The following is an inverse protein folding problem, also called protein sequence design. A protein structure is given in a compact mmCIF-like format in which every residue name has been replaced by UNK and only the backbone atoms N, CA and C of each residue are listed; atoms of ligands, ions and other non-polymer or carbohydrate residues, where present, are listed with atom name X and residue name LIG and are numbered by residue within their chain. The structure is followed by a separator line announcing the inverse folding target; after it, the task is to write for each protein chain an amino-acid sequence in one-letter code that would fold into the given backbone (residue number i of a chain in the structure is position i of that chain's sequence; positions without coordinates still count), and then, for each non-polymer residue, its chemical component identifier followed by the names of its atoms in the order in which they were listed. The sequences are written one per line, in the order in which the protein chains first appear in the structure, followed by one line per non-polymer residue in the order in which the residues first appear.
data_IF_135584748051
#
_entry.id   IF_135584748051
#
_cell.length_a   1.000
_cell.length_b   1.000
_cell.length_c   1.000
_cell.angle_alpha   90.00
_cell.angle_beta   90.00
_cell.angle_gamma   90.00
#
_symmetry.space_group_name_H-M   'P 1'
#
loop_
_entity.id
_entity.type
_entity.pdbx_description
1 polymer ?
#
# COMPACT_ATOMS: atom_id res chain seq x y z
N UNK A 1 9.76 -0.96 -27.51
CA UNK A 1 10.74 -0.03 -26.85
C UNK A 1 10.46 -1.21 -25.81
N UNK A 2 11.07 -1.54 -24.57
CA UNK A 2 11.04 -2.91 -23.83
C UNK A 2 11.77 -2.23 -22.89
N UNK A 3 10.87 -2.21 -21.29
CA UNK A 3 11.70 -1.50 -20.07
C UNK A 3 12.85 -2.62 -19.68
N UNK A 4 13.87 -2.85 -19.20
CA UNK A 4 14.91 -3.48 -18.51
C UNK A 4 13.94 -3.83 -17.09
N UNK A 5 13.95 -5.47 -17.25
CA UNK A 5 14.09 -5.94 -15.81
C UNK A 5 14.90 -6.00 -15.56
N UNK A 6 14.75 -5.43 -13.84
CA UNK A 6 16.00 -5.51 -13.22
C UNK A 6 15.64 -6.67 -12.05
N UNK A 7 15.92 -7.77 -11.91
CA UNK A 7 16.02 -8.51 -10.70
C UNK A 7 17.77 -8.28 -9.98
N UNK A 8 17.92 -7.73 -9.13
CA UNK A 8 18.77 -7.72 -8.00
C UNK A 8 18.33 -9.00 -6.40
N UNK A 9 19.73 -9.39 -6.08
CA UNK A 9 19.46 -10.23 -5.00
C UNK A 9 19.34 -9.35 -3.91
N UNK A 10 18.55 -9.81 -2.75
CA UNK A 10 18.74 -9.74 -1.20
C UNK A 10 20.01 -9.86 -0.57
N UNK A 11 21.01 -9.03 -0.29
CA UNK A 11 21.64 -8.46 0.58
C UNK A 11 21.40 -7.94 2.07
N UNK A 12 21.29 -8.69 2.95
CA UNK A 12 20.71 -7.92 4.19
C UNK A 12 22.27 -8.05 4.94
N UNK A 13 22.10 -6.39 5.15
CA UNK A 13 22.76 -5.60 6.52
C UNK A 13 22.02 -5.15 7.35
N UNK A 14 22.21 -5.64 8.88
CA UNK A 14 21.10 -5.09 9.70
C UNK A 14 21.80 -3.54 10.10
N UNK A 15 21.54 -2.27 9.86
CA UNK A 15 21.79 -1.47 10.96
C UNK A 15 20.76 -0.31 11.16
N UNK A 16 19.78 -0.50 12.24
CA UNK A 16 19.43 0.18 12.44
C UNK A 16 18.68 -0.02 14.33
N UNK A 17 19.26 0.74 14.76
CA UNK A 17 18.96 0.51 16.61
C UNK A 17 19.87 1.61 17.31
N UNK A 18 19.52 2.38 18.11
CA UNK A 18 19.83 3.53 19.10
C UNK A 18 19.79 4.66 19.12
N UNK A 19 19.24 5.52 19.53
CA UNK A 19 18.40 6.03 20.85
C UNK A 19 17.37 6.55 21.34
N UNK A 20 16.82 6.06 22.64
CA UNK A 20 16.72 6.79 23.97
C UNK A 20 15.43 5.46 24.54
N UNK A 21 16.35 5.01 25.55
CA UNK A 21 15.59 4.90 26.86
C UNK A 21 16.25 4.79 28.23
N UNK A 22 16.28 6.04 28.42
CA UNK A 22 16.25 5.97 30.16
C UNK A 22 15.52 6.78 30.61
N UNK A 23 14.39 6.69 31.19
CA UNK A 23 13.96 6.92 32.67
C UNK A 23 14.12 5.37 33.57
N UNK A 24 14.72 6.17 34.81
CA UNK A 24 14.32 5.48 36.02
C UNK A 24 14.61 5.89 37.21
N UNK A 25 13.49 6.21 38.27
CA UNK A 25 13.60 6.46 39.27
C UNK A 25 15.27 6.03 39.83
N UNK A 26 15.44 7.33 40.58
CA UNK A 26 16.01 6.92 42.39
C UNK A 26 15.60 7.94 43.40
N UNK A 27 15.20 7.15 44.78
CA UNK A 27 14.68 8.02 45.40
C UNK A 27 16.07 8.38 47.29
N UNK A 28 15.49 9.54 47.55
CA UNK A 28 16.56 9.97 48.69
C UNK A 28 18.07 10.54 48.40
N UNK A 29 17.92 11.45 49.07
CA UNK A 29 17.75 12.20 50.60
C UNK A 29 18.30 13.32 50.77
N UNK A 30 17.29 14.34 50.99
CA UNK A 30 17.72 15.47 52.18
C UNK A 30 19.22 16.57 51.98
N UNK A 31 19.01 17.93 51.88
CA UNK A 31 18.71 18.63 53.08
C UNK A 31 18.89 20.04 52.63
N UNK A 32 17.83 21.48 52.89
CA UNK A 32 17.85 22.70 53.35
C UNK A 32 18.13 23.44 52.28
N UNK A 33 17.09 24.62 52.06
CA UNK A 33 16.85 25.73 51.72
C UNK A 33 17.95 26.62 51.39
N UNK A 34 17.04 27.89 51.64
CA UNK A 34 16.06 28.75 50.22
C UNK A 34 16.83 30.19 49.84
N UNK A 35 15.62 30.36 48.60
CA UNK A 35 15.81 31.60 48.35
C UNK A 35 16.50 33.14 46.97
N UNK A 36 16.13 32.71 45.95
CA UNK A 36 15.81 34.04 45.38
C UNK A 36 14.84 33.95 43.92
N UNK A 37 14.02 34.64 43.75
CA UNK A 37 12.85 35.56 43.00
C UNK A 37 13.38 35.35 41.38
N UNK A 38 11.89 35.34 40.94
CA UNK A 38 11.82 35.90 39.39
C UNK A 38 12.61 35.61 38.05
N UNK A 39 12.00 34.97 37.05
CA UNK A 39 10.98 36.17 36.25
C UNK A 39 10.51 35.51 35.18
N UNK A 40 9.20 35.42 34.59
CA UNK A 40 7.57 34.87 33.93
C UNK A 40 8.19 34.85 32.54
N UNK A 41 8.07 33.50 32.34
CA UNK A 41 6.67 33.80 30.92
C UNK A 41 6.51 32.09 30.36
N UNK A 42 4.86 32.89 30.27
CA UNK A 42 4.03 31.65 29.90
C UNK A 42 4.61 31.60 28.20
N UNK A 43 4.40 30.54 27.58
CA UNK A 43 3.64 29.98 26.58
C UNK A 43 3.31 28.25 26.65
N UNK A 44 2.67 27.85 26.78
CA UNK A 44 1.60 26.60 26.41
C UNK A 44 1.26 26.83 25.16
N UNK A 45 1.54 26.33 24.09
CA UNK A 45 0.61 25.88 22.71
C UNK A 45 1.76 24.20 21.63
N UNK A 46 1.76 23.42 22.70
CA UNK A 46 1.51 22.28 22.14
C UNK A 46 0.29 22.57 20.56
N UNK A 47 0.74 22.85 19.56
CA UNK A 47 -0.30 22.26 18.40
C UNK A 47 0.12 20.97 18.04
N UNK A 48 -0.86 19.92 18.42
CA UNK A 48 -0.50 18.43 17.65
C UNK A 48 -1.26 18.80 16.09
N UNK A 49 -0.29 19.28 15.42
CA UNK A 49 -0.71 19.19 13.71
C UNK A 49 -1.23 17.50 13.05
N UNK A 50 -2.78 17.24 13.70
CA UNK A 50 -3.10 16.49 12.57
C UNK A 50 -3.56 16.77 11.75
N UNK A 51 -3.03 17.03 10.78
CA UNK A 51 -3.69 17.30 9.47
C UNK A 51 -4.42 16.63 9.04
N UNK A 52 -5.45 15.78 9.14
CA UNK A 52 -6.57 15.12 9.05
C UNK A 52 -7.59 14.97 9.63
N UNK A 53 -7.54 16.07 11.37
CA UNK A 53 -8.24 16.00 12.31
C UNK A 53 -9.64 17.07 12.25
N UNK A 54 -9.45 18.32 11.29
CA UNK A 54 -10.45 19.04 10.81
C UNK A 54 -11.37 19.36 10.22
N UNK A 55 -11.82 18.20 9.19
CA UNK A 55 -12.31 17.73 8.39
C UNK A 55 -12.93 16.38 8.31
N UNK A 56 -13.80 16.03 8.97
CA UNK A 56 -14.57 14.54 9.04
C UNK A 56 -14.81 14.13 7.61
N UNK A 57 -15.03 14.95 6.68
CA UNK A 57 -15.32 14.47 5.59
C UNK A 57 -13.90 13.92 4.51
N UNK A 58 -12.69 14.45 5.07
CA UNK A 58 -11.67 14.27 4.40
C UNK A 58 -10.84 12.20 5.10
N UNK A 59 -11.17 12.32 6.39
CA UNK A 59 -11.11 11.28 6.98
C UNK A 59 -12.00 10.13 6.64
N UNK A 60 -12.80 10.34 6.17
CA UNK A 60 -14.51 9.34 5.60
C UNK A 60 -13.63 8.87 4.35
N UNK A 61 -13.14 10.13 3.40
CA UNK A 61 -12.87 9.79 1.67
C UNK A 61 -11.65 8.66 2.04
N UNK A 62 -10.42 9.56 2.89
CA UNK A 62 -9.25 8.35 2.91
C UNK A 62 -9.31 7.23 3.42
N UNK A 63 -10.28 6.66 4.20
CA UNK A 63 -10.56 5.52 5.10
C UNK A 63 -11.96 4.92 3.81
N UNK A 64 -12.60 5.44 2.76
CA UNK A 64 -13.10 4.55 1.79
C UNK A 64 -12.48 4.12 0.77
N UNK A 65 -11.30 4.91 1.08
CA UNK A 65 -10.38 4.60 -0.82
C UNK A 65 -10.01 2.93 0.02
N UNK A 66 -9.47 2.52 -1.77
CA UNK A 66 -9.25 0.96 -1.74
C UNK A 66 -7.77 0.73 -1.86
N UNK A 67 -7.01 1.85 -1.56
CA UNK A 67 -5.32 1.96 -1.89
C UNK A 67 -5.52 2.07 -0.35
N UNK A 68 -4.16 1.55 0.13
CA UNK A 68 -3.25 1.75 1.39
C UNK A 68 -2.68 3.48 1.11
N UNK A 69 -3.35 4.30 1.73
CA UNK A 69 -2.13 5.75 2.25
C UNK A 69 -1.67 5.80 3.02
N UNK A 70 -0.13 6.21 2.85
CA UNK A 70 0.58 6.80 3.85
C UNK A 70 1.23 7.70 3.87
N UNK A 71 1.15 9.15 4.41
CA UNK A 71 1.90 9.98 4.18
C UNK A 71 2.60 10.57 5.45
N UNK A 72 4.21 10.63 4.97
CA UNK A 72 5.65 10.35 5.95
C UNK A 72 6.40 11.81 5.89
N UNK A 73 6.78 12.04 6.68
CA UNK A 73 7.72 13.13 6.75
C UNK A 73 9.00 12.69 6.12
N UNK A 74 10.02 13.15 5.66
CA UNK A 74 11.11 13.27 5.04
C UNK A 74 12.23 12.39 5.94
N UNK A 75 11.94 12.41 7.50
CA UNK A 75 12.70 11.43 8.41
C UNK A 75 12.01 10.50 8.41
N UNK A 76 11.22 9.86 7.74
CA UNK A 76 10.61 8.38 7.37
C UNK A 76 9.57 8.59 8.22
N UNK A 77 9.01 9.30 9.01
CA UNK A 77 7.78 9.26 10.33
C UNK A 77 6.49 9.18 9.83
N UNK A 78 5.84 8.32 10.01
CA UNK A 78 4.56 8.35 9.30
C UNK A 78 3.37 9.65 10.12
N UNK A 79 3.15 10.58 9.19
CA UNK A 79 2.27 11.63 9.84
C UNK A 79 0.62 11.07 9.68
N UNK A 80 0.63 9.94 8.47
CA UNK A 80 -1.12 9.72 8.27
C UNK A 80 -0.66 8.24 7.83
N UNK A 81 -1.50 7.39 7.87
CA UNK A 81 -1.88 6.38 7.80
C UNK A 81 -3.24 5.82 7.76
N UNK A 82 -3.68 5.44 6.81
CA UNK A 82 -5.38 4.65 6.74
C UNK A 82 -5.35 3.44 7.31
N UNK A 83 -6.71 2.93 7.90
CA UNK A 83 -7.12 1.70 7.80
C UNK A 83 -6.25 -0.08 7.18
N UNK A 84 -6.70 0.50 5.64
CA UNK A 84 -6.24 -0.01 4.32
C UNK A 84 -4.62 -0.21 4.62
N UNK A 85 -3.93 0.66 4.62
CA UNK A 85 -2.07 0.73 4.86
C UNK A 85 -1.89 -0.06 5.92
N UNK A 86 -2.28 0.25 7.22
CA UNK A 86 -2.15 -0.66 8.57
C UNK A 86 -2.13 -2.04 8.30
N UNK A 87 -3.50 -2.54 7.26
CA UNK A 87 -3.54 -4.24 6.73
C UNK A 87 -2.74 -4.61 6.46
N UNK A 88 -2.23 -3.35 5.25
CA UNK A 88 -1.44 -3.77 4.44
C UNK A 88 0.30 -3.96 4.78
N UNK A 89 0.53 -2.63 5.82
CA UNK A 89 2.12 -2.89 6.24
C UNK A 89 1.87 -4.42 7.27
N UNK A 90 0.66 -4.45 7.95
CA UNK A 90 0.88 -6.28 9.36
C UNK A 90 0.91 -7.22 7.73
N UNK A 91 0.66 -7.26 7.36
CA UNK A 91 0.69 -7.91 5.74
C UNK A 91 2.38 -7.66 5.43
N UNK A 92 3.01 -6.82 5.28
CA UNK A 92 4.30 -6.78 5.09
C UNK A 92 5.33 -6.17 5.90
N UNK A 93 4.49 -7.15 7.32
CA UNK A 93 5.93 -7.07 8.25
C UNK A 93 5.41 -8.25 9.31
N UNK A 94 6.60 -8.36 10.07
CA UNK A 94 6.71 -9.33 11.13
C UNK A 94 6.60 -8.29 12.08
N UNK A 95 6.21 -7.35 12.74
CA UNK A 95 6.43 -6.70 13.99
C UNK A 95 5.20 -5.47 14.21
N UNK A 96 5.07 -5.15 14.86
CA UNK A 96 3.99 -4.34 15.15
C UNK A 96 4.84 -2.67 15.36
N UNK A 97 4.47 -1.59 15.04
CA UNK A 97 5.24 0.05 14.86
C UNK A 97 6.29 0.28 14.30
N UNK A 98 6.90 -0.24 13.04
CA UNK A 98 7.36 0.11 12.10
C UNK A 98 6.83 0.36 10.61
N UNK A 99 7.59 0.93 9.60
CA UNK A 99 7.35 0.70 8.46
C UNK A 99 8.04 -0.57 7.37
N UNK A 100 7.44 -0.87 6.70
CA UNK A 100 7.80 -2.24 6.06
C UNK A 100 8.92 -1.37 5.13
N UNK A 101 9.95 -2.79 5.50
CA UNK A 101 11.48 -2.48 4.70
C UNK A 101 11.29 -1.91 3.26
N UNK A 102 10.14 -2.92 2.36
CA UNK A 102 10.19 -2.19 0.84
C UNK A 102 9.49 -1.00 0.62
N UNK A 103 8.78 -0.38 1.59
CA UNK A 103 8.25 0.83 1.70
C UNK A 103 9.43 1.78 2.18
N UNK A 104 10.49 1.56 3.27
CA UNK A 104 11.41 2.36 4.05
C UNK A 104 12.17 2.58 2.75
N UNK A 105 12.94 1.22 1.42
CA UNK A 105 13.57 1.56 0.20
C UNK A 105 13.16 2.48 -0.72
N UNK A 106 11.68 2.65 -1.01
CA UNK A 106 11.40 2.81 -1.84
C UNK A 106 11.01 4.71 -1.83
N UNK A 107 11.09 5.25 -0.42
CA UNK A 107 11.27 6.10 -0.39
C UNK A 107 12.75 6.99 0.12
N UNK A 108 13.72 5.95 0.55
CA UNK A 108 14.94 6.32 0.17
C UNK A 108 15.92 6.18 -1.01
N UNK A 109 14.82 5.29 -2.14
CA UNK A 109 15.39 5.73 -3.15
C UNK A 109 14.67 7.13 -3.83
N UNK A 110 13.61 7.38 -3.55
CA UNK A 110 12.79 9.02 -4.20
C UNK A 110 13.60 9.53 -3.58
N UNK A 111 14.28 9.52 -2.34
CA UNK A 111 14.84 10.80 -1.38
C UNK A 111 16.19 10.92 -2.75
N UNK A 112 16.62 9.83 -2.86
CA UNK A 112 18.35 9.91 -3.86
C UNK A 112 17.83 10.22 -5.17
N UNK A 113 16.87 9.97 -5.79
CA UNK A 113 16.15 10.81 -7.70
C UNK A 113 16.41 12.31 -7.09
N UNK A 114 17.27 13.33 -7.47
CA UNK A 114 17.50 14.54 -7.65
C UNK A 114 15.93 14.69 -8.14
N UNK A 115 15.19 16.06 -6.79
CA UNK A 115 13.96 16.45 -7.06
C UNK A 115 13.43 17.14 -8.09
N UNK A 116 13.57 16.99 -9.18
CA UNK A 116 12.77 17.46 -10.37
C UNK A 116 11.82 16.43 -11.11
N UNK A 117 11.94 15.35 -10.63
CA UNK A 117 11.03 14.48 -11.11
C UNK A 117 9.11 14.52 -10.29
N UNK A 118 8.15 14.95 -10.88
CA UNK A 118 7.03 15.05 -9.90
C UNK A 118 6.32 13.67 -10.90
N UNK A 119 6.60 12.65 -11.31
CA UNK A 119 6.56 11.53 -11.30
C UNK A 119 7.03 10.98 -10.02
N UNK A 120 5.67 10.06 -10.10
CA UNK A 120 5.53 8.70 -8.91
C UNK A 120 7.16 7.69 -9.11
N UNK A 121 7.49 7.07 -8.23
CA UNK A 121 8.57 6.27 -7.89
C UNK A 121 7.54 4.91 -7.81
N UNK A 122 7.20 4.28 -8.75
CA UNK A 122 6.33 2.77 -8.63
C UNK A 122 7.59 1.42 -8.32
N UNK A 123 6.97 0.54 -7.77
CA UNK A 123 7.69 -0.51 -7.45
C UNK A 123 6.61 -1.41 -7.07
N UNK A 124 6.90 -3.02 -7.82
CA UNK A 124 6.36 -3.92 -8.12
C UNK A 124 6.73 -4.76 -6.68
N UNK A 125 6.20 -5.05 -5.33
CA UNK A 125 6.76 -5.70 -4.28
C UNK A 125 6.01 -7.41 -4.19
N UNK A 126 6.34 -8.68 -4.51
CA UNK A 126 5.82 -9.78 -4.11
C UNK A 126 6.63 -9.90 -2.77
N UNK A 127 5.16 -10.40 -1.99
CA UNK A 127 5.57 -11.03 -0.30
C UNK A 127 4.70 -12.27 -1.07
N UNK A 128 5.58 -13.73 -0.76
CA UNK A 128 4.82 -15.43 -1.07
C UNK A 128 3.62 -14.81 -2.27
N UNK A 129 2.80 -15.23 -2.37
CA UNK A 129 1.62 -15.44 -3.46
C UNK A 129 1.12 -13.83 -3.25
N UNK A 130 1.06 -13.05 -2.67
CA UNK A 130 0.83 -11.44 -3.01
C UNK A 130 1.39 -10.68 -3.49
N UNK A 131 0.64 -9.86 -4.62
CA UNK A 131 1.59 -8.92 -5.34
C UNK A 131 1.17 -7.24 -5.09
N UNK A 132 1.84 -6.60 -4.65
CA UNK A 132 1.59 -5.11 -4.06
C UNK A 132 2.00 -4.32 -5.62
N UNK A 133 1.34 -2.94 -5.62
CA UNK A 133 2.03 -2.13 -6.30
C UNK A 133 2.48 -0.86 -5.51
N UNK A 134 3.36 -0.40 -4.95
CA UNK A 134 3.75 0.97 -3.79
C UNK A 134 4.23 1.79 -4.76
N UNK A 135 3.29 3.01 -4.64
CA UNK A 135 4.28 4.15 -5.26
C UNK A 135 4.24 5.54 -4.46
N UNK A 136 5.39 5.95 -4.42
CA UNK A 136 5.85 7.00 -3.60
C UNK A 136 5.77 8.55 -4.57
N UNK A 137 5.41 9.24 -4.06
CA UNK A 137 6.01 10.86 -4.48
C UNK A 137 6.04 12.13 -3.59
N UNK A 138 7.19 12.97 -4.19
CA UNK A 138 6.61 14.39 -3.46
C UNK A 138 5.46 15.10 -3.32
N UNK A 139 4.78 15.56 -2.08
CA UNK A 139 4.00 16.10 -1.92
C UNK A 139 4.00 17.61 -0.95
N UNK A 140 4.41 18.91 -2.17
CA UNK A 140 4.75 20.11 -1.79
C UNK A 140 3.09 20.60 -0.78
N UNK A 141 2.95 20.39 0.52
CA UNK A 141 2.10 21.32 1.09
C UNK A 141 2.50 22.46 1.48
N UNK A 142 2.50 23.43 0.80
CA UNK A 142 2.88 25.41 0.58
C UNK A 142 2.97 25.70 2.02
N UNK A 143 3.95 25.04 3.08
CA UNK A 143 4.08 26.18 3.87
C UNK A 143 5.05 25.31 5.19
N UNK A 144 5.88 24.09 5.39
CA UNK A 144 6.89 23.85 6.24
C UNK A 144 7.49 22.43 5.88
N UNK A 145 7.64 21.84 5.31
CA UNK A 145 8.71 20.16 4.90
C UNK A 145 7.81 19.75 3.91
N UNK A 146 8.97 19.29 2.97
CA UNK A 146 8.23 17.87 1.65
C UNK A 146 8.06 16.70 2.18
N UNK A 147 6.79 16.78 2.31
CA UNK A 147 6.16 15.20 2.64
C UNK A 147 6.29 13.89 1.32
N UNK A 148 5.96 12.94 1.73
CA UNK A 148 6.04 11.79 1.34
C UNK A 148 4.75 11.11 0.86
N UNK A 149 4.06 10.93 -0.31
CA UNK A 149 3.04 10.40 -0.05
C UNK A 149 3.51 8.63 -0.98
N UNK A 150 2.79 8.09 -0.13
CA UNK A 150 3.24 6.31 -0.26
C UNK A 150 1.78 5.68 -0.71
N UNK A 151 1.55 4.94 -2.29
CA UNK A 151 0.31 4.49 -2.18
C UNK A 151 0.46 3.28 -2.09
N UNK A 152 0.23 2.14 -1.70
CA UNK A 152 -0.58 0.66 -1.65
C UNK A 152 -1.63 0.19 -2.31
N UNK A 153 -1.01 -0.42 -3.24
CA UNK A 153 -2.58 -0.97 -4.36
C UNK A 153 -2.02 -2.90 -4.16
N UNK A 154 -2.84 -3.78 -3.25
CA UNK A 154 -3.28 -4.98 -3.68
C UNK A 154 -3.25 -5.44 -4.89
N UNK A 155 -2.55 -6.13 -6.52
CA UNK A 155 -2.92 -6.52 -7.28
C UNK A 155 -3.91 -7.35 -7.50
N UNK A 156 -3.88 -8.54 -6.98
CA UNK A 156 -4.85 -9.54 -6.65
C UNK A 156 -5.72 -9.30 -6.13
N UNK A 157 -6.70 -8.10 -5.17
CA UNK A 157 -7.57 -7.42 -4.87
C UNK A 157 -8.37 -6.62 -6.15
N UNK A 158 -7.32 -5.92 -6.65
CA UNK A 158 -7.72 -5.16 -7.92
C UNK A 158 -8.12 -5.74 -8.72
N UNK A 159 -7.59 -7.10 -9.27
CA UNK A 159 -7.75 -7.92 -10.09
C UNK A 159 -9.22 -8.59 -9.71
N UNK A 160 -9.02 -9.31 -8.82
CA UNK A 160 -10.57 -10.16 -8.16
C UNK A 160 -12.20 -8.84 -8.59
N UNK A 161 -11.61 -7.58 -8.38
CA UNK A 161 -12.60 -6.72 -8.47
C UNK A 161 -13.22 -6.12 -9.97
N UNK A 162 -12.05 -6.19 -10.71
CA UNK A 162 -12.26 -5.80 -12.53
C UNK A 162 -12.72 -7.35 -13.04
N UNK A 163 -12.54 -8.62 -12.42
CA UNK A 163 -12.82 -9.92 -12.46
C UNK A 163 -14.27 -9.54 -12.44
N UNK A 164 -14.68 -9.42 -10.90
CA UNK A 164 -16.14 -9.48 -10.73
C UNK A 164 -16.96 -8.62 -12.04
N UNK A 165 -16.72 -7.11 -12.61
CA UNK A 165 -16.92 -6.74 -13.12
C UNK A 165 -17.34 -7.45 -14.76
N UNK A 166 -15.97 -8.45 -14.84
CA UNK A 166 -15.93 -9.07 -16.58
C UNK A 166 -16.99 -9.68 -16.47
N UNK A 167 -17.08 -10.83 -15.27
CA UNK A 167 -18.09 -11.58 -14.70
C UNK A 167 -19.81 -11.10 -14.93
N UNK A 168 -19.95 -10.34 -14.78
CA UNK A 168 -21.24 -9.15 -15.11
C UNK A 168 -21.68 -9.14 -16.31
N UNK A 169 -20.38 -8.26 -16.89
CA UNK A 169 -20.22 -7.92 -18.29
C UNK A 169 -20.34 -8.96 -19.13
N UNK A 170 -19.93 -10.48 -19.41
CA UNK A 170 -20.28 -11.32 -20.21
C UNK A 170 -20.86 -12.56 -20.11
N UNK A 171 -21.43 -12.02 -18.89
CA UNK A 171 -22.91 -12.79 -18.06
C UNK A 171 -21.96 -14.44 -18.04
N UNK A 172 -20.63 -14.38 -17.73
CA UNK A 172 -20.03 -15.63 -17.29
C UNK A 172 -20.47 -16.61 -15.94
N UNK A 173 -20.43 -17.79 -16.17
CA UNK A 173 -21.18 -18.87 -15.48
C UNK A 173 -19.72 -18.97 -13.84
N UNK A 174 -20.03 -18.91 -13.03
CA UNK A 174 -18.50 -19.41 -12.09
C UNK A 174 -17.68 -20.29 -12.29
N UNK A 175 -18.02 -21.27 -12.78
CA UNK A 175 -17.03 -21.53 -13.02
C UNK A 175 -16.29 -20.92 -14.57
N UNK A 176 -16.45 -20.19 -14.96
CA UNK A 176 -16.30 -19.86 -16.12
C UNK A 176 -15.35 -18.46 -15.63
N UNK A 177 -15.57 -17.99 -14.64
CA UNK A 177 -15.27 -16.26 -13.76
C UNK A 177 -14.13 -17.24 -12.90
N UNK A 178 -13.79 -18.38 -12.38
CA UNK A 178 -13.00 -18.80 -12.00
C UNK A 178 -11.50 -19.39 -12.94
N UNK A 179 -12.10 -20.59 -14.07
CA UNK A 179 -11.00 -20.53 -14.77
C UNK A 179 -10.66 -18.94 -15.90
N UNK A 180 -11.76 -17.76 -15.57
CA UNK A 180 -10.81 -16.56 -16.32
C UNK A 180 -9.96 -16.04 -15.50
N UNK A 181 -10.15 -16.10 -14.13
CA UNK A 181 -9.27 -15.50 -13.31
C UNK A 181 -7.92 -16.36 -12.91
N UNK A 182 -7.58 -17.69 -13.47
CA UNK A 182 -6.87 -17.97 -13.37
C UNK A 182 -5.56 -18.03 -14.88
N UNK A 183 -6.50 -17.84 -15.98
CA UNK A 183 -5.85 -16.95 -17.48
C UNK A 183 -4.95 -16.06 -17.21
N UNK A 184 -6.15 -15.27 -16.14
CA UNK A 184 -5.70 -13.79 -16.05
C UNK A 184 -3.90 -13.64 -15.34
N UNK A 185 -4.17 -14.63 -14.60
CA UNK A 185 -2.85 -14.81 -13.50
C UNK A 185 -1.72 -15.45 -14.19
N UNK A 186 -1.64 -15.91 -15.84
CA UNK A 186 -1.31 -16.49 -16.18
C UNK A 186 -0.81 -18.33 -16.20
N UNK A 187 -1.89 -18.98 -15.51
CA UNK A 187 -1.88 -20.10 -15.65
C UNK A 187 -1.81 -21.10 -16.37
N UNK A 188 -0.81 -21.97 -17.08
CA UNK A 188 -0.84 -22.82 -18.30
C UNK A 188 -2.69 -23.54 -18.29
N UNK A 189 -3.03 -24.33 -19.05
CA UNK A 189 -4.40 -24.84 -19.74
C UNK A 189 -3.91 -26.40 -18.20
N UNK A 190 -2.61 -26.69 -18.68
CA UNK A 190 -2.36 -27.86 -17.62
C UNK A 190 -2.75 -27.60 -15.87
N UNK A 191 -1.99 -26.15 -15.35
CA UNK A 191 -1.57 -25.94 -14.26
C UNK A 191 -3.47 -26.00 -13.97
N UNK A 192 -4.27 -25.06 -14.82
CA UNK A 192 -5.64 -24.65 -14.51
C UNK A 192 -6.50 -26.49 -14.77
N UNK A 193 -6.44 -26.84 -15.52
CA UNK A 193 -6.60 -28.79 -15.14
C UNK A 193 -6.24 -29.24 -13.84
N UNK A 194 -5.49 -29.02 -13.57
CA UNK A 194 -4.60 -29.45 -12.14
C UNK A 194 -5.33 -29.09 -11.13
N UNK A 195 -5.38 -27.53 -10.99
CA UNK A 195 -5.37 -27.43 -9.95
C UNK A 195 -7.32 -27.28 -9.70
N UNK A 196 -7.99 -27.26 -10.36
CA UNK A 196 -9.55 -27.11 -10.64
C UNK A 196 -10.02 -28.81 -10.91
N UNK A 197 -9.28 -29.83 -11.02
CA UNK A 197 -9.62 -31.22 -10.87
C UNK A 197 -10.43 -31.45 -11.95
N UNK A 198 -9.86 -30.60 -13.04
CA UNK A 198 -11.43 -30.94 -14.57
C UNK A 198 -10.41 -31.62 -15.61
N UNK A 199 -10.84 -32.33 -16.64
CA UNK A 199 -9.82 -32.61 -18.30
C UNK A 199 -9.50 -31.43 -18.51
N UNK A 200 -8.19 -31.65 -19.31
CA UNK A 200 -8.02 -30.41 -20.04
C UNK A 200 -8.85 -29.75 -21.12
N UNK A 201 -9.53 -31.09 -21.50
CA UNK A 201 -10.85 -30.68 -22.84
C UNK A 201 -12.01 -29.82 -22.06
N UNK A 202 -12.24 -29.69 -21.12
CA UNK A 202 -13.38 -29.37 -20.13
C UNK A 202 -11.96 -27.75 -19.98
N UNK A 203 -11.39 -27.50 -19.27
CA UNK A 203 -10.73 -26.08 -19.63
C UNK A 203 -10.72 -25.43 -20.96
N UNK A 204 -9.92 -26.33 -22.07
CA UNK A 204 -10.02 -25.60 -23.79
C UNK A 204 -11.88 -25.02 -23.74
N UNK A 205 -12.93 -26.36 -23.62
CA UNK A 205 -14.37 -25.88 -23.66
C UNK A 205 -14.72 -24.50 -23.02
N UNK A 206 -14.71 -24.29 -21.44
CA UNK A 206 -14.62 -23.13 -21.11
C UNK A 206 -14.11 -21.80 -21.41
N UNK A 207 -12.88 -21.71 -21.76
CA UNK A 207 -12.09 -21.03 -22.53
C UNK A 207 -12.69 -20.60 -23.67
N UNK A 208 -13.21 -21.56 -24.87
CA UNK A 208 -13.88 -21.31 -25.92
C UNK A 208 -15.29 -20.39 -25.66
N UNK A 209 -16.03 -21.23 -24.64
CA UNK A 209 -17.29 -19.95 -24.08
C UNK A 209 -16.61 -18.73 -24.03
N UNK A 210 -16.12 -18.52 -22.59
CA UNK A 210 -15.36 -17.24 -22.43
C UNK A 210 -15.50 -16.46 -23.48
N UNK A 211 -14.33 -16.33 -24.41
CA UNK A 211 -13.95 -15.41 -25.51
C UNK A 211 -15.05 -15.88 -26.60
N UNK A 212 -15.88 -16.78 -26.69
CA UNK A 212 -17.49 -16.48 -27.61
C UNK A 212 -18.21 -14.92 -26.75
N UNK A 213 -18.53 -15.34 -25.56
CA UNK A 213 -19.43 -14.41 -24.59
C UNK A 213 -18.68 -13.12 -24.63
N UNK A 214 -17.37 -13.06 -24.84
CA UNK A 214 -16.13 -11.54 -24.77
C UNK A 214 -16.72 -11.22 -26.12
N UNK A 215 -16.96 -11.89 -27.32
CA UNK A 215 -17.19 -11.35 -28.75
C UNK A 215 -18.44 -11.14 -28.99
N UNK A 216 -19.28 -11.22 -28.42
CA UNK A 216 -20.72 -11.12 -28.67
C UNK A 216 -21.12 -9.82 -28.34
N UNK A 217 -20.53 -9.25 -27.05
CA UNK A 217 -20.76 -8.29 -26.16
C UNK A 217 -19.86 -6.90 -26.91
N UNK A 218 -18.79 -7.05 -27.91
CA UNK A 218 -17.75 -6.24 -28.18
C UNK A 218 -18.26 -4.43 -28.91
N UNK A 219 -20.01 -5.10 -29.43
CA UNK A 219 -20.78 -3.75 -30.23
C UNK A 219 -21.41 -3.23 -29.35
N UNK A 220 -21.92 -3.37 -28.38
CA UNK A 220 -22.62 -2.89 -27.53
C UNK A 220 -22.11 -2.14 -25.81
N UNK A 221 -22.89 -0.60 -25.80
CA UNK A 221 -22.35 0.63 -25.37
C UNK A 221 -22.57 0.23 -24.20
N UNK A 222 -22.86 -0.37 -23.15
CA UNK A 222 -23.64 -0.43 -21.79
C UNK A 222 -22.52 -0.66 -20.43
N UNK A 223 -23.08 0.28 -19.79
CA UNK A 223 -22.27 0.08 -18.60
C UNK A 223 -22.35 -0.64 -17.41
N UNK A 224 -21.23 -1.45 -16.76
CA UNK A 224 -21.49 -2.44 -15.95
C UNK A 224 -20.96 -1.97 -14.14
N UNK A 225 -21.80 -2.54 -13.64
CA UNK A 225 -21.50 -2.56 -12.08
C UNK A 225 -21.45 -3.72 -11.63
N UNK A 226 -20.14 -3.75 -10.53
CA UNK A 226 -20.10 -4.98 -9.42
C UNK A 226 -20.95 -4.47 -8.40
N UNK A 227 -21.46 -5.41 -8.08
CA UNK A 227 -21.75 -4.84 -6.54
C UNK A 227 -20.86 -5.87 -5.24
#
# INVERSE_FOLDING_TARGET
MTAPFFSMPLEIQPSCLKVYSQQRSTRRSRRNEPNRREFSSSTSADSDRDFVSHDPMWGVLLESMPLGVIVLASSLQTVYCNEKAKGFCDRLQNTDDELPISICQLCQRLMQEDSVSSEPLIMEYQERDQFFRLQARWMDLSATQPLLLVLIEDCQESMRKELAIEQDKYDLTDREAEIWFLLRQKYSYQDISDLLRISLNTVKTHVKNIYSKRKNLANERKIWYSR
#
